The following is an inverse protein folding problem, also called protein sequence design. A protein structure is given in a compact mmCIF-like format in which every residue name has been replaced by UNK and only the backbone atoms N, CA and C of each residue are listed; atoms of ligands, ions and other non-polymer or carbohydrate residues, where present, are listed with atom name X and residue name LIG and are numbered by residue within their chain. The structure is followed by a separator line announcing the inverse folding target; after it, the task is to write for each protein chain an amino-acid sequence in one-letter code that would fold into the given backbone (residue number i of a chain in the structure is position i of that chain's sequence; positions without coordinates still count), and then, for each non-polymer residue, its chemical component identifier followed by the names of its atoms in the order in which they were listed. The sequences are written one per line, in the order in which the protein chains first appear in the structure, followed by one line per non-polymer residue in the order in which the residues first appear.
data_IF_919817044564
#
_entry.id   IF_919817044564
#
_cell.length_a   1.000
_cell.length_b   1.000
_cell.length_c   1.000
_cell.angle_alpha   90.00
_cell.angle_beta   90.00
_cell.angle_gamma   90.00
#
_symmetry.space_group_name_H-M   'P 1'
#
loop_
_entity.id
_entity.type
_entity.pdbx_description
1 polymer ?
#
# COMPACT_ATOMS: atom_id res chain seq x y z
N UNK A 1 24.01 19.98 -1.37
CA UNK A 1 23.39 19.07 -0.84
C UNK A 1 22.84 17.70 -2.36
N UNK A 2 23.10 17.11 -1.96
CA UNK A 2 22.68 15.63 -3.55
C UNK A 2 21.30 15.77 -3.26
N UNK A 3 20.96 15.80 -4.68
CA UNK A 3 19.37 15.67 -5.10
C UNK A 3 18.99 14.02 -4.55
N UNK A 4 18.31 13.92 -3.73
CA UNK A 4 17.67 12.82 -3.23
C UNK A 4 17.36 12.06 -4.28
N UNK A 5 17.91 11.09 -4.71
CA UNK A 5 17.33 10.04 -5.67
C UNK A 5 15.68 10.05 -5.57
N UNK A 6 15.02 10.15 -6.85
CA UNK A 6 13.74 10.48 -6.81
C UNK A 6 13.14 9.10 -7.40
N UNK A 7 12.77 8.55 -5.82
CA UNK A 7 11.67 7.01 -5.89
C UNK A 7 11.00 7.02 -6.33
N UNK A 8 10.47 5.62 -7.29
CA UNK A 8 9.24 5.23 -7.60
C UNK A 8 8.99 3.68 -7.45
N UNK A 9 8.11 3.15 -6.84
CA UNK A 9 7.44 2.06 -6.94
C UNK A 9 6.57 1.57 -7.80
N UNK A 10 6.81 0.25 -8.06
CA UNK A 10 5.40 -0.32 -8.35
C UNK A 10 4.65 -1.57 -7.95
N UNK A 11 3.69 -1.69 -8.30
CA UNK A 11 2.62 -2.43 -7.70
C UNK A 11 2.47 -3.58 -8.12
N UNK A 12 2.31 -4.84 -8.20
CA UNK A 12 2.44 -5.85 -9.00
C UNK A 12 1.14 -6.56 -9.04
N UNK A 13 -0.23 -6.05 -9.86
CA UNK A 13 -1.66 -6.80 -9.65
C UNK A 13 -1.39 -6.92 -10.99
N UNK A 14 -1.70 -8.11 -11.44
CA UNK A 14 -2.15 -8.61 -12.91
C UNK A 14 -2.90 -9.29 -12.88
N UNK A 15 -4.07 -8.91 -13.68
CA UNK A 15 -5.31 -10.01 -13.46
C UNK A 15 -4.87 -10.99 -14.63
N UNK A 16 -4.68 -12.04 -14.50
CA UNK A 16 -5.32 -13.52 -15.04
C UNK A 16 -3.66 -13.73 -16.08
N UNK A 17 -2.60 -12.71 -15.39
CA UNK A 17 -1.10 -13.31 -15.98
C UNK A 17 -0.68 -14.81 -15.49
N UNK A 18 -0.28 -15.43 -16.19
CA UNK A 18 0.54 -16.50 -15.76
C UNK A 18 1.66 -15.94 -14.34
N UNK A 19 1.95 -16.81 -13.44
CA UNK A 19 2.36 -16.66 -12.12
C UNK A 19 4.24 -16.35 -12.50
N UNK A 20 4.45 -16.83 -13.71
CA UNK A 20 5.57 -16.60 -14.09
C UNK A 20 6.47 -15.32 -14.60
N UNK A 21 5.21 -14.79 -14.95
CA UNK A 21 5.03 -13.58 -15.97
C UNK A 21 5.28 -12.25 -14.62
N UNK A 22 5.10 -12.77 -13.29
CA UNK A 22 5.08 -11.30 -12.28
C UNK A 22 6.20 -11.44 -12.14
N UNK A 23 7.56 -12.07 -12.28
CA UNK A 23 8.80 -11.83 -11.77
C UNK A 23 9.84 -11.23 -12.77
N UNK A 24 9.29 -11.66 -14.01
CA UNK A 24 10.28 -11.46 -15.39
C UNK A 24 9.86 -9.83 -15.48
N UNK A 25 8.47 -9.44 -15.02
CA UNK A 25 7.66 -8.05 -15.33
C UNK A 25 8.54 -7.20 -13.97
N UNK A 26 8.71 -7.93 -12.63
CA UNK A 26 9.59 -7.41 -11.66
C UNK A 26 10.94 -6.71 -12.12
N UNK A 27 11.68 -7.77 -12.81
CA UNK A 27 13.51 -7.26 -13.38
C UNK A 27 13.13 -6.64 -14.17
N UNK A 28 12.11 -5.98 -15.26
CA UNK A 28 12.10 -5.52 -16.76
C UNK A 28 11.78 -4.19 -15.56
N UNK A 29 10.80 -3.53 -14.57
CA UNK A 29 10.52 -2.45 -13.64
C UNK A 29 11.41 -2.29 -13.17
N UNK A 30 12.91 -3.20 -12.35
CA UNK A 30 13.82 -2.69 -11.73
C UNK A 30 14.97 -1.83 -12.64
N UNK A 31 15.77 -2.98 -13.68
CA UNK A 31 16.14 -2.52 -15.05
C UNK A 31 15.43 -0.92 -15.66
N UNK A 32 14.34 -0.63 -15.55
CA UNK A 32 13.69 0.40 -15.78
C UNK A 32 14.00 1.86 -14.84
N UNK A 33 14.68 1.00 -13.80
CA UNK A 33 14.42 2.35 -12.41
C UNK A 33 13.97 2.53 -11.40
N UNK A 34 12.88 1.60 -11.86
CA UNK A 34 11.73 1.33 -10.14
C UNK A 34 12.68 1.13 -8.97
N UNK A 35 12.36 1.73 -7.62
CA UNK A 35 13.17 1.34 -6.59
C UNK A 35 12.64 0.39 -5.26
N UNK A 36 11.30 0.09 -6.12
CA UNK A 36 10.75 -1.08 -5.05
C UNK A 36 9.24 -1.87 -5.60
N UNK A 37 9.19 -3.01 -5.58
CA UNK A 37 8.34 -3.84 -6.11
C UNK A 37 7.57 -4.13 -4.70
N UNK A 38 6.11 -3.67 -5.24
CA UNK A 38 4.95 -3.30 -3.56
C UNK A 38 3.80 -5.41 -4.40
N UNK A 39 3.49 -5.66 -3.18
CA UNK A 39 2.29 -6.73 -3.04
C UNK A 39 1.34 -6.71 -2.28
N UNK A 40 0.44 -6.74 -2.43
CA UNK A 40 -0.68 -5.94 -1.81
C UNK A 40 -1.29 -8.00 -1.13
N UNK A 41 -2.01 -8.31 -0.16
CA UNK A 41 -2.27 -9.75 0.11
C UNK A 41 -4.13 -9.48 0.56
N UNK A 42 -4.61 -10.06 -0.42
CA UNK A 42 -6.14 -9.43 -0.29
C UNK A 42 -6.55 -10.95 -0.99
N UNK A 43 -6.63 -11.17 -2.20
CA UNK A 43 -7.80 -12.45 -3.03
C UNK A 43 -6.63 -12.69 -3.84
N UNK A 44 -5.48 -12.61 -4.52
CA UNK A 44 -4.33 -12.68 -5.46
C UNK A 44 -3.67 -13.62 -4.77
N UNK A 45 -2.44 -14.21 -5.61
CA UNK A 45 -1.78 -14.60 -5.39
C UNK A 45 -0.79 -14.41 -3.97
N UNK A 46 -0.45 -15.30 -3.38
CA UNK A 46 0.42 -15.12 -1.65
C UNK A 46 1.61 -14.20 -1.74
N UNK A 47 1.20 -13.36 -0.79
CA UNK A 47 2.31 -12.16 -0.94
C UNK A 47 3.82 -12.14 -0.65
N UNK A 48 4.37 -13.33 -0.25
CA UNK A 48 5.50 -13.57 0.33
C UNK A 48 6.00 -14.62 -0.64
N UNK A 49 5.42 -15.60 -1.43
CA UNK A 49 5.73 -16.55 -2.94
C UNK A 49 5.51 -15.43 -3.37
N UNK A 50 5.37 -14.55 -3.97
CA UNK A 50 5.24 -13.58 -5.14
C UNK A 50 6.46 -13.39 -4.76
N UNK A 51 6.46 -12.09 -3.59
CA UNK A 51 7.86 -11.66 -3.50
C UNK A 51 9.46 -12.29 -3.28
N UNK A 52 8.83 -13.76 -2.88
CA UNK A 52 10.58 -14.68 -2.98
C UNK A 52 10.51 -15.22 -4.06
N UNK A 53 9.98 -15.23 -5.23
CA UNK A 53 9.98 -15.29 -6.91
C UNK A 53 11.02 -14.03 -7.27
N UNK A 54 9.95 -12.74 -6.72
CA UNK A 54 10.59 -12.04 -7.59
C UNK A 54 11.85 -11.48 -7.01
N UNK A 55 12.41 -11.87 -5.62
CA UNK A 55 13.54 -11.64 -5.16
C UNK A 55 14.69 -12.23 -5.70
N UNK A 56 14.30 -13.51 -6.48
CA UNK A 56 14.96 -14.31 -7.35
C UNK A 56 15.68 -13.76 -8.85
N UNK A 57 14.52 -12.67 -9.17
CA UNK A 57 14.73 -12.38 -10.25
C UNK A 57 15.64 -10.68 -10.40
N UNK A 58 15.55 -9.82 -9.24
CA UNK A 58 15.72 -8.62 -9.22
C UNK A 58 16.83 -8.74 -7.99
N UNK A 59 18.03 -7.56 -8.01
CA UNK A 59 19.26 -7.05 -7.13
C UNK A 59 19.17 -6.20 -6.37
N UNK A 60 18.19 -4.84 -6.83
CA UNK A 60 18.55 -3.88 -6.30
C UNK A 60 17.01 -3.15 -5.79
N UNK A 61 15.40 -3.37 -6.36
CA UNK A 61 14.52 -2.88 -6.04
C UNK A 61 14.21 -3.49 -4.40
N UNK A 62 13.85 -2.63 -3.75
CA UNK A 62 13.10 -3.27 -2.40
C UNK A 62 11.86 -3.93 -2.22
N UNK A 63 11.76 -4.74 -1.17
CA UNK A 63 10.74 -5.98 -2.11
C UNK A 63 9.43 -5.83 -0.47
N UNK A 64 8.54 -5.10 -0.97
CA UNK A 64 7.00 -4.54 0.16
C UNK A 64 6.30 -5.18 -0.21
N UNK A 65 5.68 -5.50 1.11
CA UNK A 65 4.34 -5.90 1.14
C UNK A 65 3.03 -4.74 1.00
N UNK A 66 1.81 -4.11 0.60
CA UNK A 66 1.74 -3.22 0.36
C UNK A 66 -0.17 -3.51 0.31
N UNK A 67 -0.69 -3.77 1.73
CA UNK A 67 -0.10 -4.30 2.88
C UNK A 67 -0.64 -5.29 3.25
N UNK A 68 -0.20 -5.61 4.14
CA UNK A 68 -0.36 -7.52 4.28
C UNK A 68 -1.34 -7.22 6.11
N UNK A 69 -2.23 -7.66 6.11
CA UNK A 69 -3.29 -7.46 7.45
C UNK A 69 -2.79 -8.31 8.76
N UNK A 70 -2.58 -7.42 9.25
CA UNK A 70 -1.77 -8.08 10.19
C UNK A 70 -2.42 -9.32 11.65
N UNK A 71 -4.15 -9.34 11.27
CA UNK A 71 -5.53 -10.37 11.82
C UNK A 71 -5.24 -11.54 11.55
N UNK A 72 -4.35 -11.93 9.63
CA UNK A 72 -4.90 -12.95 9.19
C UNK A 72 -3.57 -14.06 9.36
N UNK A 73 -2.07 -13.15 9.89
CA UNK A 73 -1.34 -13.63 10.43
C UNK A 73 -0.64 -13.39 11.62
N UNK A 74 -0.46 -13.96 12.50
CA UNK A 74 0.46 -13.80 13.66
C UNK A 74 1.67 -13.02 13.76
N UNK A 75 1.90 -12.00 14.65
CA UNK A 75 3.34 -10.77 14.49
C UNK A 75 4.99 -12.01 14.68
N UNK A 76 4.69 -13.14 15.14
CA UNK A 76 5.74 -14.24 14.94
C UNK A 76 5.74 -14.94 14.00
N UNK A 77 4.81 -15.25 13.31
CA UNK A 77 4.40 -15.75 12.12
C UNK A 77 5.11 -14.85 10.81
N UNK A 78 4.60 -13.51 11.04
CA UNK A 78 5.09 -12.35 10.24
C UNK A 78 6.67 -11.89 10.30
N UNK A 79 6.76 -11.97 11.04
CA UNK A 79 8.57 -11.81 11.22
C UNK A 79 9.60 -12.63 10.98
N UNK A 80 8.79 -14.00 11.11
CA UNK A 80 9.92 -15.46 10.32
C UNK A 80 9.38 -14.91 8.78
N UNK A 81 8.13 -14.32 8.10
CA UNK A 81 8.15 -14.69 6.61
C UNK A 81 9.41 -13.26 6.17
N UNK A 82 8.81 -12.18 6.85
CA UNK A 82 10.26 -10.63 6.47
C UNK A 82 11.40 -11.13 6.38
N UNK A 83 12.01 -11.92 7.60
CA UNK A 83 13.06 -12.58 7.58
C UNK A 83 13.73 -13.38 7.03
N UNK A 84 12.69 -13.97 6.24
CA UNK A 84 13.23 -15.44 5.23
C UNK A 84 13.33 -14.45 4.02
N UNK A 85 12.62 -13.68 3.80
CA UNK A 85 12.01 -12.97 2.28
C UNK A 85 13.48 -12.09 2.03
N UNK A 86 13.68 -11.43 3.88
CA UNK A 86 15.08 -10.13 3.76
C UNK A 86 16.13 -10.87 3.64
N UNK A 87 16.73 -12.27 4.26
CA UNK A 87 17.99 -13.45 3.61
C UNK A 87 17.62 -13.33 2.13
N UNK A 88 17.08 -13.88 1.66
CA UNK A 88 16.74 -14.54 0.40
C UNK A 88 16.70 -12.91 -0.83
N UNK A 89 16.48 -11.80 0.16
CA UNK A 89 16.52 -10.75 -0.89
C UNK A 89 17.93 -9.85 -0.95
N UNK A 90 18.95 -10.37 0.12
CA UNK A 90 19.87 -9.94 0.70
C UNK A 90 19.46 -8.49 1.63
N UNK A 91 18.55 -8.27 2.17
CA UNK A 91 18.44 -7.21 2.88
C UNK A 91 17.25 -5.87 2.42
N UNK A 92 16.40 -6.41 1.58
CA UNK A 92 15.58 -5.72 0.27
C UNK A 92 14.06 -5.50 0.58
N UNK A 93 13.99 -6.31 2.12
CA UNK A 93 12.50 -7.27 2.31
C UNK A 93 11.91 -5.39 3.06
N UNK A 94 10.60 -5.04 2.70
CA UNK A 94 9.90 -3.77 3.98
C UNK A 94 8.50 -4.86 4.28
N UNK A 95 8.52 -4.65 5.58
CA UNK A 95 7.18 -5.15 6.05
C UNK A 95 6.31 -3.88 5.96
N UNK A 96 5.35 -3.96 5.00
CA UNK A 96 4.29 -3.23 4.52
C UNK A 96 2.88 -3.79 5.68
N UNK A 97 2.33 -3.07 6.65
CA UNK A 97 1.51 -3.39 7.11
C UNK A 97 0.19 -2.89 7.21
N UNK A 98 -0.94 -3.55 7.52
CA UNK A 98 -1.91 -2.79 7.42
C UNK A 98 -2.57 -3.39 8.62
N UNK A 99 -4.29 -2.69 8.88
CA UNK A 99 -5.46 -3.49 9.49
C UNK A 99 -6.27 -4.11 8.54
N UNK A 100 -6.34 -3.62 7.53
CA UNK A 100 -7.74 -4.57 6.53
C UNK A 100 -8.88 -3.30 6.73
N UNK A 101 -9.63 -4.16 6.79
CA UNK A 101 -11.33 -3.69 7.08
C UNK A 101 -12.07 -5.26 7.68
N UNK A 102 -13.47 -4.76 8.33
CA UNK A 102 -14.11 -5.82 9.37
C UNK A 102 -14.55 -7.16 8.53
N UNK A 103 -14.69 -6.65 7.39
CA UNK A 103 -15.72 -7.44 6.26
C UNK A 103 -14.45 -8.74 5.96
N UNK A 104 -12.83 -8.17 5.49
CA UNK A 104 -12.03 -9.30 5.19
C UNK A 104 -11.73 -10.08 6.29
N UNK A 105 -11.18 -9.01 7.40
CA UNK A 105 -10.34 -10.11 8.80
C UNK A 105 -11.67 -10.83 9.18
N UNK A 106 -12.65 -10.52 9.66
CA UNK A 106 -13.88 -11.24 9.99
C UNK A 106 -14.67 -12.05 9.22
N UNK A 107 -15.30 -11.39 7.91
CA UNK A 107 -16.21 -12.47 7.01
C UNK A 107 -15.49 -13.65 6.14
N UNK A 108 -14.15 -12.70 5.61
CA UNK A 108 -13.88 -13.70 4.71
C UNK A 108 -12.67 -14.25 5.38
N UNK A 109 -11.70 -14.36 6.10
CA UNK A 109 -10.57 -15.30 7.56
C UNK A 109 -11.31 -15.58 8.51
N UNK A 110 -12.25 -15.25 9.31
CA UNK A 110 -13.25 -15.69 10.40
C UNK A 110 -11.92 -15.15 11.65
N UNK A 111 -11.04 -14.25 11.33
CA UNK A 111 -10.29 -13.79 12.27
C UNK A 111 -10.39 -12.40 13.03
N UNK A 112 -10.49 -11.99 14.47
CA UNK A 112 -11.08 -11.11 15.11
C UNK A 112 -10.67 -9.71 14.53
N UNK A 113 -11.44 -8.79 14.53
CA UNK A 113 -11.17 -7.43 14.29
C UNK A 113 -11.05 -6.60 15.61
N UNK A 114 -10.33 -5.97 16.65
CA UNK A 114 -10.39 -5.56 17.45
C UNK A 114 -9.35 -4.41 17.47
N UNK A 115 -10.05 -3.62 18.07
CA UNK A 115 -9.05 -2.30 18.22
C UNK A 115 -7.75 -1.81 17.29
N UNK A 116 -7.66 -1.77 16.28
CA UNK A 116 -7.35 -1.93 15.01
C UNK A 116 -5.61 -1.37 15.45
N UNK A 117 -5.77 0.24 15.63
CA UNK A 117 -4.76 1.45 16.47
C UNK A 117 -3.37 0.43 17.38
N UNK A 118 -4.40 -0.35 18.49
CA UNK A 118 -3.68 -0.61 19.49
C UNK A 118 -3.48 -2.46 19.13
N UNK A 119 -3.42 -2.97 18.54
CA UNK A 119 -2.82 -3.95 17.51
C UNK A 119 -2.07 -3.75 17.01
N UNK A 120 -1.95 -3.10 15.63
CA UNK A 120 -0.88 -2.52 15.02
C UNK A 120 0.07 -2.33 15.95
N UNK A 121 0.10 -0.84 16.70
CA UNK A 121 1.26 -0.76 17.98
C UNK A 121 2.08 -1.95 18.73
N UNK A 122 1.28 -2.59 18.67
CA UNK A 122 1.85 -4.20 19.70
C UNK A 122 2.33 -5.40 18.44
N UNK A 123 1.72 -5.61 17.13
CA UNK A 123 2.20 -6.01 16.31
C UNK A 123 3.79 -5.37 16.10
N UNK A 124 3.78 -4.17 15.48
CA UNK A 124 5.23 -3.53 15.82
C UNK A 124 6.13 -3.92 16.16
N UNK A 125 5.87 -3.84 17.40
CA UNK A 125 6.50 -3.79 19.24
C UNK A 125 7.38 -5.39 18.71
N UNK A 126 6.48 -6.44 18.58
CA UNK A 126 6.70 -7.78 18.65
C UNK A 126 7.75 -7.67 17.56
N UNK A 127 7.23 -7.60 16.40
CA UNK A 127 8.06 -7.35 15.20
C UNK A 127 9.47 -6.68 15.15
N UNK A 128 9.49 -5.55 15.64
CA UNK A 128 10.48 -5.39 16.16
C UNK A 128 11.63 -5.42 17.21
N UNK A 129 11.21 -6.29 18.12
CA UNK A 129 11.92 -7.35 18.81
C UNK A 129 12.45 -8.42 17.84
N UNK A 130 11.21 -9.14 17.21
CA UNK A 130 12.11 -9.96 16.94
C UNK A 130 13.20 -10.23 15.53
N UNK A 131 12.79 -8.93 14.71
CA UNK A 131 13.91 -8.31 13.60
C UNK A 131 15.32 -7.36 14.45
N UNK A 132 15.45 -7.56 15.95
CA UNK A 132 16.42 -7.11 16.37
C UNK A 132 17.11 -8.18 16.93
N UNK A 133 16.40 -9.15 17.59
CA UNK A 133 17.08 -9.92 18.24
C UNK A 133 16.77 -11.51 18.31
N UNK A 134 16.06 -11.77 17.36
CA UNK A 134 15.59 -12.75 17.32
C UNK A 134 14.73 -13.46 18.27
N UNK A 135 14.01 -12.50 19.06
CA UNK A 135 13.29 -13.51 20.47
C UNK A 135 12.71 -11.73 20.45
N UNK A 136 11.00 -12.38 21.31
CA UNK A 136 10.03 -11.31 21.70
C UNK A 136 9.63 -12.22 22.84
N UNK A 137 9.43 -11.40 23.96
CA UNK A 137 8.40 -12.02 25.51
C UNK A 137 7.63 -10.50 25.41
N UNK A 138 6.26 -10.83 24.73
CA UNK A 138 5.58 -9.21 24.42
C UNK A 138 4.18 -9.79 25.44
N UNK A 139 3.69 -9.07 26.21
CA UNK A 139 2.91 -9.08 27.08
C UNK A 139 1.68 -7.66 26.57
N UNK A 140 0.95 -8.49 25.55
CA UNK A 140 0.03 -7.13 25.08
C UNK A 140 -1.22 -7.37 25.70
N UNK A 141 -2.38 -6.48 25.22
CA UNK A 141 -3.57 -6.34 25.63
C UNK A 141 -4.64 -7.37 23.83
N UNK A 142 -4.01 -7.81 23.21
CA UNK A 142 -4.22 -8.00 21.98
C UNK A 142 -3.56 -9.08 21.63
N UNK A 143 -2.15 -9.06 21.64
CA UNK A 143 -1.30 -10.13 21.67
C UNK A 143 -0.18 -10.23 22.37
N UNK A 144 -0.34 -11.31 22.72
CA UNK A 144 1.02 -12.07 23.41
C UNK A 144 2.24 -13.21 22.34
N UNK A 145 3.44 -13.11 23.10
CA UNK A 145 4.63 -13.47 22.10
C UNK A 145 5.32 -13.96 23.66
N UNK A 146 5.83 -15.23 23.52
CA UNK A 146 6.66 -15.48 23.90
C UNK A 146 7.27 -16.64 22.68
N UNK A 147 8.36 -16.01 21.66
CA UNK A 147 8.58 -16.59 20.95
C UNK A 147 10.06 -16.64 20.47
N UNK A 148 10.88 -17.27 20.01
CA UNK A 148 12.47 -17.54 19.81
C UNK A 148 12.41 -18.01 18.19
N UNK A 149 13.27 -17.13 17.57
CA UNK A 149 13.52 -17.86 16.37
C UNK A 149 14.99 -18.85 15.94
N UNK A 150 14.84 -19.66 15.06
CA UNK A 150 15.96 -20.68 15.34
C UNK A 150 16.49 -20.50 13.64
N UNK A 151 17.16 -19.54 13.49
CA UNK A 151 18.06 -19.19 12.59
C UNK A 151 18.92 -18.06 12.56
N UNK A 152 19.84 -17.63 11.72
CA UNK A 152 20.47 -16.40 11.75
C UNK A 152 20.24 -15.52 11.44
N UNK A 153 19.93 -14.19 11.65
CA UNK A 153 19.17 -12.76 10.75
C UNK A 153 20.68 -12.61 10.56
N UNK A 154 21.23 -12.45 9.52
CA UNK A 154 22.47 -12.06 7.89
C UNK A 154 22.46 -10.37 7.84
N UNK A 155 20.98 -9.83 7.69
CA UNK A 155 20.93 -9.43 7.10
C UNK A 155 20.50 -7.80 7.91
N UNK A 156 20.24 -6.17 7.62
CA UNK A 156 19.63 -5.66 8.60
C UNK A 156 18.24 -5.89 8.92
N UNK A 157 17.98 -5.64 10.20
CA UNK A 157 16.40 -5.41 10.00
C UNK A 157 15.42 -4.73 8.91
N UNK A 158 14.77 -5.53 8.73
CA UNK A 158 13.24 -5.08 7.02
C UNK A 158 13.21 -3.65 8.16
N UNK A 159 12.74 -2.52 6.95
CA UNK A 159 11.96 -1.60 7.14
C UNK A 159 10.26 -2.16 7.61
N UNK A 160 9.77 -1.18 7.92
CA UNK A 160 8.42 -1.00 8.48
C UNK A 160 7.84 -0.36 8.28
N UNK A 161 6.48 -0.44 7.01
CA UNK A 161 5.82 0.83 6.39
C UNK A 161 4.24 0.42 7.00
N UNK A 162 3.77 1.44 7.51
CA UNK A 162 2.03 1.27 7.81
C UNK A 162 1.18 1.89 6.92
N UNK A 163 0.05 1.03 6.21
CA UNK A 163 -0.81 1.68 5.89
C UNK A 163 -1.81 2.13 6.74
N UNK A 164 -1.90 3.43 6.18
CA UNK A 164 -2.54 4.59 7.00
C UNK A 164 -3.47 5.30 6.48
N UNK A 165 -4.65 5.89 6.54
CA UNK A 165 -5.95 6.51 6.07
C UNK A 165 -5.98 7.74 6.93
N UNK A 166 -6.43 7.36 8.38
CA UNK A 166 -7.02 8.26 9.43
C UNK A 166 -6.37 8.64 10.73
N UNK A 167 -6.27 9.59 10.85
CA UNK A 167 -5.58 11.01 11.94
C UNK A 167 -4.99 9.63 12.86
N UNK A 168 -5.47 8.76 14.03
CA UNK A 168 -5.01 7.89 15.07
C UNK A 168 -3.99 6.71 13.98
N UNK A 169 -4.26 6.09 12.95
CA UNK A 169 -3.59 5.59 12.23
C UNK A 169 -1.78 5.88 11.91
N UNK A 170 -2.20 7.44 11.40
CA UNK A 170 -1.66 8.47 11.00
C UNK A 170 -0.13 8.57 11.98
N UNK A 171 -1.06 8.92 13.14
CA UNK A 171 0.08 9.38 14.20
C UNK A 171 1.09 8.29 14.68
N UNK A 172 0.30 6.87 14.77
CA UNK A 172 0.72 5.67 14.84
C UNK A 172 1.98 5.44 13.70
N UNK A 173 1.68 5.51 12.97
CA UNK A 173 2.88 5.30 11.87
C UNK A 173 3.67 6.36 12.16
N UNK A 174 3.86 7.74 12.13
CA UNK A 174 5.02 8.43 12.90
C UNK A 174 5.30 8.23 13.99
N UNK A 175 4.94 7.52 14.98
CA UNK A 175 5.56 6.81 16.17
C UNK A 175 6.39 5.86 16.06
N UNK A 176 6.33 4.81 15.18
CA UNK A 176 6.53 3.69 15.16
C UNK A 176 7.27 3.22 13.71
N UNK A 177 7.06 3.34 12.70
CA UNK A 177 6.96 2.97 11.54
C UNK A 177 8.15 3.97 11.10
N UNK A 178 9.11 2.87 9.47
CA UNK A 178 10.20 3.50 8.34
C UNK A 178 9.41 3.98 7.61
N UNK A 179 8.41 4.08 7.26
CA UNK A 179 7.36 4.50 6.34
C UNK A 179 5.97 4.44 6.80
N UNK A 180 5.12 4.77 5.62
CA UNK A 180 3.65 5.26 5.46
C UNK A 180 3.46 5.02 4.36
N UNK A 181 2.33 4.23 3.99
CA UNK A 181 1.88 3.84 2.52
C UNK A 181 0.29 4.40 2.61
N UNK A 182 -0.03 5.73 2.04
CA UNK A 182 -0.97 6.38 1.65
C UNK A 182 -1.62 5.10 0.49
N UNK A 183 -3.32 5.71 0.49
CA UNK A 183 -4.16 4.85 -0.43
C UNK A 183 -5.40 6.10 -0.40
N UNK A 184 -5.95 5.74 -1.94
CA UNK A 184 -7.32 6.74 -2.24
C UNK A 184 -7.23 8.25 -1.64
N UNK A 185 -5.91 8.82 -1.69
CA UNK A 185 -5.96 10.43 -1.03
C UNK A 185 -5.49 11.49 -2.48
N UNK A 186 -6.23 12.15 -2.26
CA UNK A 186 -6.06 13.48 -3.97
C UNK A 186 -5.11 14.07 -2.78
N UNK A 187 -4.18 14.92 -4.19
CA UNK A 187 -3.22 15.36 -3.74
C UNK A 187 -3.30 16.51 -2.65
N UNK A 188 -4.19 17.34 -2.46
CA UNK A 188 -5.01 17.99 -1.26
C UNK A 188 -4.75 17.47 0.06
N UNK A 189 -5.19 16.44 -0.58
CA UNK A 189 -5.12 15.66 1.31
C UNK A 189 -3.65 14.99 1.89
N UNK A 190 -2.69 15.00 1.32
CA UNK A 190 -1.54 14.94 1.69
C UNK A 190 -0.99 15.67 2.66
N UNK A 191 -0.74 16.90 2.54
CA UNK A 191 -0.15 17.91 3.61
C UNK A 191 -0.62 17.70 4.91
N UNK A 192 -2.48 17.52 5.10
CA UNK A 192 -2.70 18.03 6.25
C UNK A 192 -2.34 16.32 7.31
N UNK A 193 -2.13 15.11 6.01
CA UNK A 193 -1.92 13.62 6.41
C UNK A 193 -0.60 13.74 7.51
N UNK A 194 0.26 14.57 6.45
CA UNK A 194 1.67 14.67 6.84
C UNK A 194 2.13 15.23 8.21
N UNK A 195 1.10 16.32 8.52
CA UNK A 195 0.72 17.07 9.29
C UNK A 195 0.98 16.22 10.88
N UNK A 196 -0.32 14.66 10.50
CA UNK A 196 -0.88 14.01 11.24
C UNK A 196 0.28 13.14 11.56
N UNK A 197 1.08 12.59 10.71
CA UNK A 197 2.12 11.97 10.66
C UNK A 197 3.93 12.78 11.48
N UNK A 198 3.50 13.66 11.29
CA UNK A 198 4.98 14.67 12.05
C UNK A 198 4.66 14.64 13.78
N UNK A 199 2.83 15.06 13.51
CA UNK A 199 2.59 14.79 14.85
C UNK A 199 2.94 13.65 15.97
N UNK A 200 2.83 12.34 15.16
CA UNK A 200 3.13 11.22 16.01
C UNK A 200 4.58 11.38 16.03
N UNK A 201 5.49 11.19 14.99
CA UNK A 201 6.78 11.57 14.96
C UNK A 201 7.46 12.44 16.09
N UNK A 202 6.78 13.26 16.81
CA UNK A 202 7.50 14.01 17.61
C UNK A 202 6.93 13.71 19.11
N UNK A 203 5.63 13.10 19.25
CA UNK A 203 5.81 12.79 20.55
C UNK A 203 6.22 11.27 20.66
N UNK A 204 7.29 10.65 19.73
CA UNK A 204 8.24 9.40 19.90
C UNK A 204 9.66 10.40 19.71
N UNK A 205 9.83 11.70 20.17
CA UNK A 205 11.20 12.31 19.60
C UNK A 205 11.77 11.79 18.15
N UNK A 206 11.02 11.24 17.18
CA UNK A 206 11.61 11.36 15.80
C UNK A 206 11.38 12.48 14.93
N UNK A 207 12.52 12.52 13.56
CA UNK A 207 11.95 13.32 12.44
C UNK A 207 11.31 12.79 11.91
N UNK A 208 10.43 13.72 11.23
CA UNK A 208 9.38 13.39 9.82
C UNK A 208 10.47 12.97 8.04
N UNK A 209 11.57 13.60 8.49
CA UNK A 209 12.99 13.02 7.70
C UNK A 209 13.34 11.42 7.61
N UNK A 210 12.90 10.89 8.65
CA UNK A 210 12.83 9.39 9.17
C UNK A 210 12.11 8.67 8.61
N UNK A 211 11.12 9.31 7.87
CA UNK A 211 10.19 8.23 7.44
C UNK A 211 9.66 8.76 5.97
N UNK A 212 9.50 7.90 5.19
CA UNK A 212 9.28 7.79 3.99
C UNK A 212 7.87 7.53 3.88
N UNK A 213 7.40 8.60 3.19
CA UNK A 213 6.07 8.94 2.72
C UNK A 213 5.30 8.21 1.15
N UNK A 214 5.36 7.31 1.50
CA UNK A 214 4.42 6.53 0.34
C UNK A 214 3.17 6.70 -0.05
N UNK A 215 2.42 6.39 -1.40
CA UNK A 215 1.12 6.16 -1.69
C UNK A 215 1.24 5.61 -3.28
N UNK A 216 -0.34 4.73 -2.83
CA UNK A 216 -0.50 4.12 -4.60
C UNK A 216 -1.43 4.99 -5.30
N UNK A 217 -0.85 5.31 -6.63
CA UNK A 217 -0.93 6.29 -7.62
C UNK A 217 -1.71 5.28 -8.25
N UNK A 218 -3.20 5.31 -8.31
CA UNK A 218 -3.59 4.62 -9.77
C UNK A 218 -3.69 5.20 -11.13
N UNK A 219 -2.94 4.40 -12.07
CA UNK A 219 -2.90 5.49 -13.24
C UNK A 219 -3.17 4.20 -14.49
N UNK A 220 -3.51 4.59 -15.31
CA UNK A 220 -4.14 3.70 -16.88
C UNK A 220 -3.80 4.57 -18.15
N UNK A 221 -2.77 3.98 -18.27
CA UNK A 221 -2.21 4.85 -19.63
C UNK A 221 -3.00 4.06 -21.18
N UNK A 222 -3.79 4.65 -21.78
CA UNK A 222 -4.80 4.38 -22.34
C UNK A 222 -4.98 5.30 -23.55
N UNK A 223 -5.90 4.97 -24.32
CA UNK A 223 -6.74 5.58 -25.52
C UNK A 223 -8.48 6.32 -25.01
N UNK A 224 -8.18 4.88 -24.66
CA UNK A 224 -10.05 4.97 -23.95
C UNK A 224 -10.10 4.96 -22.78
N UNK A 225 -10.13 6.52 -22.18
CA UNK A 225 -10.11 6.95 -21.10
C UNK A 225 -11.67 6.84 -20.71
N UNK A 226 -12.28 6.96 -21.16
CA UNK A 226 -13.86 6.33 -20.75
C UNK A 226 -14.16 5.20 -20.22
N UNK A 227 -13.88 4.19 -21.21
CA UNK A 227 -13.77 2.66 -20.33
C UNK A 227 -13.00 3.07 -18.91
N UNK A 228 -11.67 3.66 -19.13
CA UNK A 228 -10.99 3.15 -17.94
C UNK A 228 -11.54 4.30 -16.81
N UNK A 229 -11.91 5.27 -16.81
CA UNK A 229 -12.79 6.05 -15.76
C UNK A 229 -14.06 5.32 -15.61
N UNK A 230 -14.89 4.59 -15.91
CA UNK A 230 -15.97 3.92 -15.81
C UNK A 230 -15.21 2.66 -14.96
N UNK A 231 -14.57 1.86 -15.18
CA UNK A 231 -13.61 0.92 -14.29
C UNK A 231 -13.26 1.08 -13.56
N UNK A 232 -12.76 2.34 -12.82
CA UNK A 232 -12.51 3.16 -11.88
C UNK A 232 -13.13 3.31 -10.97
N UNK A 233 -14.65 3.92 -11.54
CA UNK A 233 -15.45 4.46 -10.58
C UNK A 233 -16.04 2.91 -9.83
N UNK A 234 -15.97 1.80 -10.50
CA UNK A 234 -17.05 0.68 -9.90
C UNK A 234 -15.80 0.23 -9.10
N UNK A 235 -14.40 -0.04 -9.52
CA UNK A 235 -13.51 0.03 -7.39
C UNK A 235 -14.13 0.55 -7.08
N UNK A 236 -14.09 2.11 -7.19
CA UNK A 236 -13.95 3.28 -6.32
C UNK A 236 -15.04 3.08 -5.55
N UNK A 237 -16.49 2.91 -5.95
CA UNK A 237 -17.76 2.35 -4.80
C UNK A 237 -17.47 1.49 -4.43
N UNK A 238 -16.86 0.42 -3.94
CA UNK A 238 -16.31 -0.35 -3.28
C UNK A 238 -15.75 -0.19 -2.58
N UNK A 239 -14.46 0.82 -2.67
CA UNK A 239 -14.00 1.23 -1.20
C UNK A 239 -14.83 2.33 -0.70
N UNK A 240 -15.73 3.31 -1.40
CA UNK A 240 -16.23 4.05 -0.67
C UNK A 240 -17.67 3.69 0.57
N UNK A 241 -17.94 2.28 0.45
CA UNK A 241 -18.65 1.69 1.14
C UNK A 241 -17.92 1.18 2.66
N UNK A 242 -16.65 0.73 2.35
CA UNK A 242 -15.72 1.09 3.96
C UNK A 242 -15.73 2.01 4.63
N UNK A 243 -15.92 2.03 5.84
CA UNK A 243 -16.29 2.98 6.66
C UNK A 243 -15.06 3.46 7.08
N UNK A 244 -13.76 3.00 6.97
CA UNK A 244 -12.51 4.13 7.22
C UNK A 244 -12.07 4.89 5.58
N UNK A 245 -12.46 4.81 4.65
CA UNK A 245 -12.45 4.74 3.27
C UNK A 245 -13.18 6.18 3.21
N UNK A 246 -14.89 5.64 3.83
CA UNK A 246 -15.76 7.01 3.33
C UNK A 246 -15.39 8.16 4.65
N UNK A 247 -15.07 7.82 5.92
CA UNK A 247 -14.29 8.71 6.60
C UNK A 247 -13.23 9.76 6.32
N UNK A 248 -12.39 9.15 5.28
CA UNK A 248 -11.18 9.88 5.07
C UNK A 248 -12.00 10.65 3.53
N UNK A 249 -12.84 9.88 2.69
CA UNK A 249 -13.53 10.65 1.61
C UNK A 249 -13.83 11.77 2.26
N UNK A 250 -14.83 11.79 3.32
CA UNK A 250 -15.85 12.96 4.00
C UNK A 250 -14.75 14.02 4.51
N UNK A 251 -13.72 13.76 5.30
CA UNK A 251 -12.79 14.93 5.77
C UNK A 251 -12.10 15.64 4.96
N UNK A 252 -11.87 15.07 3.26
CA UNK A 252 -11.48 15.67 2.28
C UNK A 252 -12.05 15.89 0.95
N UNK A 253 -13.27 16.33 1.88
CA UNK A 253 -14.28 17.11 0.52
C UNK A 253 -14.78 16.32 -0.33
N UNK A 254 -15.02 15.16 -0.49
CA UNK A 254 -15.61 14.09 -1.39
C UNK A 254 -17.18 13.27 -0.63
N UNK A 255 -17.94 14.12 0.66
CA UNK A 255 -19.16 13.67 1.38
C UNK A 255 -20.06 13.60 0.50
N UNK A 256 -20.41 14.80 -0.45
CA UNK A 256 -21.85 14.69 -0.99
C UNK A 256 -21.94 13.82 -2.32
N UNK A 257 -21.03 13.32 -2.88
CA UNK A 257 -21.33 12.39 -3.74
C UNK A 257 -21.09 10.66 -2.83
N UNK A 258 -20.03 10.63 -1.97
CA UNK A 258 -20.27 9.41 -1.43
C UNK A 258 -20.57 8.83 -0.49
N UNK A 259 -21.66 9.50 0.17
CA UNK A 259 -23.02 9.74 0.60
C UNK A 259 -24.02 8.49 0.17
N UNK A 260 -24.00 9.44 -1.02
CA UNK A 260 -25.29 8.38 -1.68
C UNK A 260 -24.41 7.06 -2.41
N UNK A 261 -23.38 7.28 -2.97
CA UNK A 261 -22.55 5.75 -3.62
C UNK A 261 -23.11 4.83 -2.17
N UNK A 262 -22.49 5.22 -1.09
CA UNK A 262 -22.86 4.42 0.70
C UNK A 262 -24.18 4.17 0.16
N UNK A 263 -24.92 4.40 0.02
CA UNK A 263 -26.40 4.27 -0.06
C UNK A 263 -26.74 3.38 -1.30
N UNK A 264 -26.95 3.54 -2.41
CA UNK A 264 -26.79 2.95 -3.31
C UNK A 264 -26.06 1.41 -3.42
N UNK A 265 -25.05 1.25 -2.56
CA UNK A 265 -24.04 0.24 -2.62
C UNK A 265 -25.07 -0.66 -1.88
N UNK A 266 -25.22 -0.19 -0.31
CA UNK A 266 -25.92 -0.97 0.78
C UNK A 266 -27.08 -1.54 -0.33
N UNK A 267 -27.97 -0.93 -1.11
CA UNK A 267 -29.43 -1.47 -1.36
C UNK A 267 -29.10 -2.75 -2.50
N UNK A 268 -27.44 -3.18 -2.98
CA UNK A 268 -26.87 -3.65 -3.66
C UNK A 268 -27.16 -3.07 -5.53
N UNK A 269 -27.68 -1.79 -5.55
CA UNK A 269 -27.52 -0.48 -6.95
C UNK A 269 -25.83 -0.79 -7.20
N UNK A 270 -25.20 -1.79 -7.29
CA UNK A 270 -23.84 -1.15 -7.97
C UNK A 270 -23.55 -0.33 -8.64
N UNK A 271 -23.75 -0.72 -10.13
CA UNK A 271 -24.04 -0.17 -11.34
C UNK A 271 -24.37 1.62 -10.90
N UNK A 272 -25.59 1.94 -10.49
CA UNK A 272 -26.05 2.66 -10.21
C UNK A 272 -25.17 3.55 -8.88
N UNK A 273 -24.31 3.31 -7.97
CA UNK A 273 -23.50 3.41 -6.91
C UNK A 273 -22.04 3.82 -8.00
N UNK A 274 -21.39 3.22 -8.84
CA UNK A 274 -20.80 3.41 -9.72
C UNK A 274 -21.04 5.11 -10.64
N UNK A 275 -22.23 4.72 -10.92
CA UNK A 275 -22.63 6.33 -11.77
C UNK A 275 -22.52 7.53 -10.83
N UNK A 276 -22.86 7.05 -9.79
CA UNK A 276 -23.57 8.50 -8.83
C UNK A 276 -21.65 9.28 -8.32
N UNK A 277 -20.43 8.81 -9.04
CA UNK A 277 -19.36 9.09 -8.44
C UNK A 277 -19.20 9.85 -10.25
N UNK A 278 -18.89 11.53 -10.00
CA UNK A 278 -18.29 12.58 -10.75
C UNK A 278 -16.85 11.52 -11.16
N UNK A 279 -16.76 11.82 -13.31
CA UNK A 279 -15.69 12.23 -13.16
C UNK A 279 -14.59 12.94 -12.91
N UNK A 280 -14.92 13.80 -12.43
CA UNK A 280 -13.83 14.98 -11.59
C UNK A 280 -13.40 14.47 -10.40
N UNK A 281 -14.12 13.83 -9.60
CA UNK A 281 -14.06 13.11 -8.41
C UNK A 281 -13.50 11.62 -8.82
N UNK A 282 -13.70 11.19 -10.17
CA UNK A 282 -12.39 9.59 -10.26
C UNK A 282 -10.79 10.40 -10.38
N UNK A 283 -11.07 11.63 -11.09
CA UNK A 283 -9.68 11.88 -11.54
C UNK A 283 -8.93 12.93 -10.52
N UNK A 284 -9.37 13.01 -9.29
CA UNK A 284 -8.78 13.14 -8.51
C UNK A 284 -7.74 12.94 -7.67
N UNK A 285 -8.28 10.98 -8.10
CA UNK A 285 -8.37 9.82 -6.85
C UNK A 285 -7.34 8.77 -8.23
N UNK A 286 -6.96 9.51 -9.26
CA UNK A 286 -5.96 8.85 -10.51
C UNK A 286 -6.30 9.29 -11.85
N UNK A 287 -5.20 8.93 -12.58
CA UNK A 287 -4.61 9.30 -13.59
C UNK A 287 -5.50 8.35 -15.01
N UNK A 288 -5.41 8.67 -16.31
CA UNK A 288 -6.07 8.02 -17.31
C UNK A 288 -5.72 9.15 -18.43
N UNK A 289 -5.29 8.26 -19.56
CA UNK A 289 -4.79 8.68 -20.78
C UNK A 289 -3.27 9.04 -21.14
N UNK A 290 -3.25 10.00 -21.61
CA UNK A 290 -1.45 9.43 -22.40
C UNK A 290 -0.55 9.67 -21.25
N UNK A 291 0.87 9.66 -21.83
CA UNK A 291 2.05 9.18 -20.55
C UNK A 291 2.09 10.76 -19.59
N UNK A 292 1.86 11.76 -20.58
CA UNK A 292 2.06 12.91 -19.83
C UNK A 292 0.68 13.20 -18.84
N UNK A 293 -0.37 12.75 -18.53
CA UNK A 293 -1.37 12.65 -17.89
C UNK A 293 -1.18 11.71 -16.23
N UNK A 294 -0.13 11.22 -16.63
CA UNK A 294 0.39 9.94 -15.37
C UNK A 294 1.41 10.23 -14.75
N UNK A 295 2.65 11.20 -16.09
CA UNK A 295 3.39 11.92 -15.06
C UNK A 295 3.15 13.24 -14.48
N UNK A 296 2.16 13.82 -14.66
CA UNK A 296 1.52 14.90 -13.99
C UNK A 296 0.88 14.72 -12.77
N UNK A 297 0.25 13.78 -12.97
CA UNK A 297 -0.24 13.11 -11.52
C UNK A 297 0.80 12.59 -10.50
N UNK A 298 1.64 11.80 -11.05
CA UNK A 298 2.89 11.91 -9.97
C UNK A 298 3.89 12.80 -9.53
N UNK A 299 3.77 13.96 -10.14
CA UNK A 299 4.51 15.17 -9.61
C UNK A 299 3.58 15.79 -8.86
N UNK A 300 2.33 16.06 -8.93
CA UNK A 300 1.65 16.63 -8.38
C UNK A 300 1.38 16.17 -6.94
N UNK A 301 1.38 14.42 -6.70
CA UNK A 301 1.86 14.34 -5.19
C UNK A 301 3.16 14.14 -4.97
N UNK A 302 4.26 14.48 -5.74
CA UNK A 302 5.53 14.66 -5.27
C UNK A 302 5.39 16.36 -4.04
N UNK A 303 4.89 17.45 -5.46
CA UNK A 303 4.37 18.98 -5.07
C UNK A 303 4.31 18.47 -3.57
N UNK A 304 2.98 17.55 -3.52
CA UNK A 304 2.29 17.67 -2.11
C UNK A 304 3.06 16.71 -0.68
N UNK A 305 4.69 16.44 -1.03
CA UNK A 305 5.31 15.95 0.06
C UNK A 305 5.11 14.65 0.22
N UNK A 306 4.88 13.21 -1.26
CA UNK A 306 5.10 12.43 -1.03
C UNK A 306 6.29 12.45 -1.81
N UNK A 307 7.59 11.63 -1.20
CA UNK A 307 8.65 11.18 -1.52
C UNK A 307 8.96 9.47 -2.19
N UNK A 308 7.93 8.73 -2.02
CA UNK A 308 7.50 6.98 -2.75
C UNK A 308 6.74 7.48 -3.24
N UNK A 309 6.16 7.75 -4.36
CA UNK A 309 4.66 7.65 -5.09
C UNK A 309 5.02 6.15 -5.48
N UNK A 310 4.23 4.94 -5.56
CA UNK A 310 4.07 3.97 -5.84
C UNK A 310 2.84 3.63 -6.72
N UNK A 311 3.59 3.53 -8.61
CA UNK A 311 2.54 3.16 -9.39
C UNK A 311 1.76 2.35 -9.40
N UNK A 312 0.47 2.08 -9.03
CA UNK A 312 -0.73 1.00 -9.34
C UNK A 312 -1.17 0.61 -10.56
N UNK A 313 -0.80 -0.30 -11.42
CA UNK A 313 -1.40 0.16 -12.98
C UNK A 313 -2.94 -0.32 -12.98
N UNK A 314 -4.02 -0.14 -13.43
CA UNK A 314 -4.96 -0.09 -13.63
C UNK A 314 -5.36 -0.06 -14.85
N UNK A 315 -6.40 -0.78 -15.43
CA UNK A 315 -6.92 -0.82 -16.96
C UNK A 315 -8.26 0.02 -17.33
N UNK A 316 -8.46 -0.62 -18.55
CA UNK A 316 -10.24 -0.27 -18.81
C UNK A 316 -11.14 -1.51 -18.20
N UNK A 317 -10.52 -2.68 -17.89
CA UNK A 317 -11.62 -3.33 -17.00
C UNK A 317 -10.43 -4.03 -16.05
N UNK A 318 -10.51 -5.49 -16.09
CA UNK A 318 -9.54 -6.10 -15.43
C UNK A 318 -7.79 -5.54 -15.89
N UNK A 319 -6.91 -5.36 -14.85
CA UNK A 319 -5.49 -4.86 -15.66
C UNK A 319 -4.94 -5.90 -16.25
N UNK A 320 -4.98 -6.14 -17.22
CA UNK A 320 -4.09 -6.94 -18.63
C UNK A 320 -3.21 -6.73 -18.62
N UNK A 321 -2.56 -7.87 -18.83
CA UNK A 321 -0.74 -7.77 -18.71
C UNK A 321 -0.09 -6.88 -20.00
N UNK A 322 -0.89 -6.61 -21.32
CA UNK A 322 -0.98 -4.85 -21.88
C UNK A 322 -0.78 -4.09 -21.33
N UNK A 323 -2.10 -3.97 -20.44
CA UNK A 323 -2.03 -2.15 -19.66
C UNK A 323 -1.21 -1.91 -18.59
N UNK A 324 -1.04 -3.32 -18.04
CA UNK A 324 0.26 -3.59 -16.86
C UNK A 324 1.29 -2.52 -17.25
N UNK A 325 2.06 -3.81 -18.70
CA UNK A 325 3.11 -3.60 -19.29
C UNK A 325 3.35 -1.83 -19.42
N UNK A 326 2.22 -1.31 -20.48
CA UNK A 326 1.91 0.20 -21.08
C UNK A 326 2.01 0.99 -19.96
N UNK A 327 1.59 1.02 -18.81
CA UNK A 327 2.23 1.84 -17.45
C UNK A 327 3.08 2.00 -17.52
N UNK A 328 3.75 0.48 -16.58
CA UNK A 328 4.79 0.07 -16.33
C UNK A 328 6.02 1.13 -17.15
N UNK A 329 6.17 0.95 -18.63
CA UNK A 329 7.48 1.67 -19.52
C UNK A 329 6.98 2.86 -19.45
N UNK A 330 5.80 3.20 -19.61
CA UNK A 330 5.49 4.76 -19.88
C UNK A 330 6.18 6.09 -18.61
N UNK A 331 5.99 5.39 -17.40
CA UNK A 331 5.76 5.79 -16.31
C UNK A 331 7.44 5.50 -15.74
N UNK A 332 8.50 5.04 -16.39
CA UNK A 332 10.03 4.86 -15.60
C UNK A 332 10.85 5.42 -15.56
N UNK A 333 10.50 6.95 -15.92
CA UNK A 333 11.17 7.78 -15.88
C UNK A 333 10.61 9.36 -15.04
N UNK A 334 9.01 8.42 -14.72
CA UNK A 334 8.72 10.11 -13.96
C UNK A 334 9.55 10.52 -12.60
#
# INVERSE_FOLDING_TARGET
MAQAEKRLGLHMAIAGAAFEDTPRLAREAEERGYSSIWRAEVTGPDAFLTLAAIARETSKAELATGDLPIQIRTPGVMAMSFLTLNEMSRGRAVAGLGVSSPVIVERWHGAAYRKPVTAMRECVAIMRELFATGRSKFQGSIYKCDFRLDFRITQKPPKICLAALNPPMLRLAGEVADGVLLNYSPPEAIPPMIEEIKAGAAKANRSLDDIEIGIYLRICITEDEAAAVATFKRELAGYAFVEEYNKMFTRYGLDHEFGEVRRLWRDGKRDDAANAISDASAQRLAAFGPPIAGRKFVESFRAAGVNHPVIFPIGPGRTALKDFTATMQALAEA
#
